data_IF_254068743471
#
_entry.id   IF_254068743471
#
_cell.length_a   1.000
_cell.length_b   1.000
_cell.length_c   1.000
_cell.angle_alpha   90.00
_cell.angle_beta   90.00
_cell.angle_gamma   90.00
#
_symmetry.space_group_name_H-M   'P 1'
#
loop_
_entity.id
_entity.type
_entity.pdbx_description
1 polymer ?
#
# COMPACT_ATOMS: atom_id res chain seq x y z
N UNK A 1 -20.66 -24.56 -7.68
CA UNK A 1 -19.86 -23.93 -9.03
C UNK A 1 -19.57 -22.22 -8.14
N UNK A 2 -18.14 -22.03 -7.96
CA UNK A 2 -18.07 -20.64 -7.45
C UNK A 2 -18.31 -19.59 -8.64
N UNK A 3 -19.01 -18.63 -8.72
CA UNK A 3 -19.08 -17.78 -9.60
C UNK A 3 -17.54 -17.01 -10.11
N UNK A 4 -17.51 -16.30 -10.93
CA UNK A 4 -16.62 -15.53 -11.16
C UNK A 4 -16.23 -14.09 -10.25
N UNK A 5 -17.23 -13.93 -9.78
CA UNK A 5 -17.47 -12.75 -8.46
C UNK A 5 -16.57 -13.30 -7.27
N UNK A 6 -17.31 -14.31 -6.81
CA UNK A 6 -16.64 -15.03 -5.38
C UNK A 6 -15.03 -15.59 -5.75
N UNK A 7 -14.59 -16.07 -6.81
CA UNK A 7 -13.33 -16.07 -7.10
C UNK A 7 -12.55 -14.67 -7.26
N UNK A 8 -13.09 -13.66 -7.77
CA UNK A 8 -12.55 -11.96 -7.34
C UNK A 8 -12.39 -11.87 -5.77
N UNK A 9 -13.45 -12.30 -5.16
CA UNK A 9 -13.35 -11.66 -3.79
C UNK A 9 -11.80 -12.40 -3.35
N UNK A 10 -12.31 -13.86 -3.25
CA UNK A 10 -11.37 -14.82 -2.77
C UNK A 10 -9.98 -14.38 -3.10
N UNK A 11 -9.30 -13.65 -4.94
CA UNK A 11 -8.44 -13.31 -4.69
C UNK A 11 -8.23 -11.99 -3.71
N UNK A 12 -8.76 -10.96 -4.16
CA UNK A 12 -9.01 -10.10 -3.68
C UNK A 12 -7.98 -9.79 -1.55
N UNK A 13 -8.88 -10.96 -1.20
CA UNK A 13 -8.38 -11.36 0.15
C UNK A 13 -7.25 -11.93 0.42
N UNK A 14 -7.07 -12.88 -0.69
CA UNK A 14 -5.45 -13.43 -0.51
C UNK A 14 -4.35 -12.18 -0.60
N UNK A 15 -4.56 -11.07 -1.73
CA UNK A 15 -3.85 -10.45 -1.90
C UNK A 15 -3.87 -9.59 -0.47
N UNK A 16 -4.91 -8.89 0.32
CA UNK A 16 -5.13 -8.22 1.43
C UNK A 16 -4.36 -9.31 2.58
N UNK A 17 -4.36 -10.48 2.95
CA UNK A 17 -3.53 -11.16 3.59
C UNK A 17 -1.88 -10.78 3.26
N UNK A 18 -1.68 -10.96 1.92
CA UNK A 18 -0.06 -11.15 1.71
C UNK A 18 0.20 -9.48 1.99
N UNK A 19 -0.59 -8.88 1.57
CA UNK A 19 0.02 -7.01 1.63
C UNK A 19 -0.23 -7.01 3.58
N UNK A 20 -1.28 -7.40 3.77
CA UNK A 20 -0.86 -7.08 5.64
C UNK A 20 0.30 -7.60 6.09
N UNK A 21 0.50 -8.92 5.72
CA UNK A 21 1.64 -9.55 6.47
C UNK A 21 2.96 -9.36 6.33
N UNK A 22 2.81 -8.06 5.19
CA UNK A 22 4.26 -7.70 4.90
C UNK A 22 4.67 -6.39 5.49
N UNK A 23 3.86 -6.02 6.46
CA UNK A 23 4.74 -5.16 7.27
C UNK A 23 5.83 -5.44 8.51
N UNK A 24 5.01 -6.88 9.32
CA UNK A 24 5.96 -7.44 10.45
C UNK A 24 7.43 -8.22 9.51
N UNK A 25 7.12 -8.63 8.29
CA UNK A 25 8.28 -9.02 7.79
C UNK A 25 8.93 -8.32 7.27
N UNK A 26 8.89 -7.01 6.53
CA UNK A 26 9.94 -5.79 6.36
C UNK A 26 10.58 -5.61 7.87
N UNK A 27 9.69 -5.17 8.93
CA UNK A 27 9.96 -4.63 10.18
C UNK A 27 11.32 -5.86 10.50
N UNK A 28 10.74 -6.92 10.82
CA UNK A 28 12.08 -7.99 11.10
C UNK A 28 13.28 -7.62 9.88
N UNK A 29 13.35 -7.47 8.76
CA UNK A 29 14.24 -7.87 7.97
C UNK A 29 15.29 -6.30 8.16
N UNK A 30 14.42 -5.47 8.70
CA UNK A 30 15.03 -4.26 8.83
C UNK A 30 16.01 -4.43 9.55
N UNK A 31 15.86 -4.95 10.56
CA UNK A 31 16.83 -5.24 12.00
C UNK A 31 18.62 -5.66 11.12
N UNK A 32 18.38 -6.44 9.84
CA UNK A 32 19.46 -6.83 9.83
C UNK A 32 20.28 -5.72 8.27
N UNK A 33 19.36 -5.44 7.54
CA UNK A 33 19.31 -4.52 6.56
C UNK A 33 19.01 -3.21 6.52
N UNK A 34 19.56 -2.30 5.69
CA UNK A 34 18.99 -0.98 5.45
C UNK A 34 17.80 -0.89 4.42
N UNK A 35 17.21 0.10 4.26
CA UNK A 35 15.78 0.33 4.01
C UNK A 35 16.17 0.42 2.60
N UNK A 36 16.90 0.72 2.17
CA UNK A 36 17.58 1.05 0.74
C UNK A 36 17.79 -0.14 -0.27
N UNK A 37 18.71 -0.61 0.85
CA UNK A 37 18.93 -2.10 0.19
C UNK A 37 18.24 -2.88 0.05
N UNK A 38 17.28 -2.90 1.27
CA UNK A 38 16.22 -4.08 1.14
C UNK A 38 15.11 -3.45 0.07
N UNK A 39 14.63 -2.48 -0.29
CA UNK A 39 13.92 -1.53 -1.42
C UNK A 39 14.45 -1.89 -2.41
N UNK A 40 15.67 -1.31 -2.73
CA UNK A 40 16.19 -1.97 -4.06
C UNK A 40 16.51 -3.41 -4.52
N UNK A 41 16.85 -4.40 -3.78
CA UNK A 41 16.32 -5.59 -4.00
C UNK A 41 14.83 -6.32 -4.38
N UNK A 42 13.79 -5.52 -3.75
CA UNK A 42 12.73 -5.99 -3.89
C UNK A 42 12.24 -5.48 -5.19
N UNK A 43 12.35 -4.35 -5.51
CA UNK A 43 12.38 -3.43 -6.99
C UNK A 43 13.11 -4.20 -7.45
N UNK A 44 13.76 -4.68 -7.86
CA UNK A 44 14.83 -4.81 -8.89
C UNK A 44 14.15 -6.66 -9.23
N UNK A 45 13.70 -7.39 -7.91
CA UNK A 45 13.54 -8.47 -8.21
C UNK A 45 11.63 -8.31 -8.87
N UNK A 46 10.86 -7.47 -8.78
CA UNK A 46 10.05 -7.52 -9.30
C UNK A 46 9.91 -6.95 -10.54
N UNK A 47 10.71 -6.44 -10.46
CA UNK A 47 10.81 -5.40 -12.41
C UNK A 47 11.38 -6.55 -13.55
N UNK A 48 12.34 -7.17 -12.31
CA UNK A 48 12.79 -8.70 -13.72
C UNK A 48 11.73 -9.82 -14.26
N UNK A 49 11.22 -9.94 -12.38
CA UNK A 49 9.84 -10.92 -13.18
C UNK A 49 8.68 -10.39 -13.87
N UNK A 50 8.22 -9.41 -13.80
CA UNK A 50 7.55 -8.68 -14.58
C UNK A 50 7.50 -7.76 -15.75
N UNK A 51 9.13 -7.77 -16.39
CA UNK A 51 9.58 -7.69 -17.66
C UNK A 51 9.52 -9.27 -18.22
N UNK A 52 9.99 -10.45 -17.63
CA UNK A 52 9.70 -11.24 -18.12
C UNK A 52 8.48 -12.37 -18.28
N UNK A 53 7.51 -11.57 -17.42
CA UNK A 53 6.13 -12.30 -17.47
C UNK A 53 5.76 -11.36 -18.73
N UNK A 54 5.65 -10.19 -18.69
CA UNK A 54 5.44 -8.87 -19.56
C UNK A 54 6.17 -8.86 -20.79
N UNK A 55 6.94 -9.13 -21.61
CA UNK A 55 7.77 -9.15 -22.41
C UNK A 55 7.61 -8.44 -23.38
N UNK A 56 6.38 -8.93 -23.83
CA UNK A 56 5.97 -8.72 -25.87
C UNK A 56 5.32 -7.69 -25.42
N UNK A 57 4.39 -7.11 -24.29
CA UNK A 57 3.43 -6.02 -24.21
C UNK A 57 4.56 -4.75 -23.89
N UNK A 58 5.96 -5.36 -23.50
CA UNK A 58 6.81 -4.31 -23.03
C UNK A 58 7.13 -3.76 -24.62
N UNK A 59 7.05 -4.24 -25.44
CA UNK A 59 7.83 -4.37 -26.92
C UNK A 59 7.00 -3.78 -27.53
N UNK A 60 5.40 -3.75 -27.14
CA UNK A 60 4.65 -2.80 -27.90
C UNK A 60 4.09 -1.71 -27.10
N UNK A 61 4.84 -1.69 -25.67
CA UNK A 61 4.63 -0.18 -25.48
C UNK A 61 5.00 1.37 -25.90
N UNK A 62 4.23 1.97 -25.86
CA UNK A 62 4.41 3.63 -26.61
C UNK A 62 4.99 4.21 -25.51
N UNK A 63 6.24 5.30 -26.31
CA UNK A 63 6.52 6.42 -25.24
C UNK A 63 5.83 6.95 -24.34
N UNK A 64 4.81 7.75 -24.65
CA UNK A 64 3.55 8.00 -23.86
C UNK A 64 3.10 7.27 -22.57
N UNK A 65 2.77 6.01 -22.97
CA UNK A 65 2.72 4.99 -22.20
C UNK A 65 4.01 4.37 -21.00
N UNK A 66 5.52 4.90 -21.59
CA UNK A 66 6.57 4.49 -20.64
C UNK A 66 6.76 6.20 -19.52
N UNK A 67 6.49 7.38 -20.26
CA UNK A 67 6.29 8.46 -19.70
C UNK A 67 5.34 8.21 -18.07
N UNK A 68 4.60 8.34 -18.68
CA UNK A 68 3.44 7.71 -17.51
C UNK A 68 3.59 6.91 -16.49
N UNK A 69 3.92 5.99 -16.95
CA UNK A 69 4.89 4.64 -15.73
C UNK A 69 5.80 5.61 -14.76
N UNK A 70 6.93 5.90 -15.55
CA UNK A 70 7.75 6.75 -15.05
C UNK A 70 7.36 7.51 -13.98
N UNK A 71 6.72 8.91 -13.83
CA UNK A 71 5.65 9.21 -13.88
C UNK A 71 5.40 8.75 -12.38
N UNK A 72 4.30 8.01 -12.11
CA UNK A 72 3.88 6.42 -11.49
C UNK A 72 4.63 6.35 -10.31
N UNK A 73 6.06 5.56 -11.25
CA UNK A 73 6.95 5.08 -10.52
C UNK A 73 7.96 5.58 -9.61
N UNK A 74 8.28 7.10 -9.90
CA UNK A 74 8.37 8.12 -9.08
C UNK A 74 7.43 8.52 -7.72
N UNK A 75 6.43 8.81 -8.00
CA UNK A 75 5.39 8.61 -6.54
C UNK A 75 5.05 7.06 -5.84
N UNK A 76 5.23 6.01 -6.86
CA UNK A 76 5.57 4.88 -5.93
C UNK A 76 6.64 4.95 -5.33
N UNK A 77 7.90 5.06 -5.48
CA UNK A 77 8.81 4.75 -5.42
C UNK A 77 8.82 5.66 -3.55
N UNK A 78 8.55 7.05 -3.80
CA UNK A 78 8.71 7.90 -2.49
C UNK A 78 8.15 7.22 -1.45
N UNK A 79 6.90 6.85 -2.09
CA UNK A 79 5.82 6.40 -0.41
C UNK A 79 6.91 5.03 -0.31
N UNK A 80 6.91 4.49 -1.02
CA UNK A 80 7.41 3.12 -0.34
C UNK A 80 8.77 3.28 0.47
N UNK A 81 9.65 4.32 -0.19
CA UNK A 81 10.85 4.41 0.43
C UNK A 81 10.48 5.56 2.09
N UNK A 82 9.32 6.40 2.23
CA UNK A 82 9.30 7.08 3.12
C UNK A 82 8.31 6.27 4.11
N UNK A 83 7.52 4.92 3.62
CA UNK A 83 7.06 3.98 4.74
C UNK A 83 7.94 3.27 5.01
N UNK A 84 9.10 2.55 4.53
CA UNK A 84 9.91 1.58 4.45
C UNK A 84 10.88 2.15 5.74
N UNK A 85 11.34 3.45 5.51
CA UNK A 85 11.99 4.22 6.41
C UNK A 85 11.10 4.13 7.72
N UNK A 86 9.90 4.68 7.70
CA UNK A 86 8.96 4.99 8.31
C UNK A 86 8.98 3.77 9.68
N UNK A 87 8.98 2.77 8.82
CA UNK A 87 8.49 1.31 9.81
C UNK A 87 9.68 1.42 10.55
N UNK A 88 11.30 1.71 10.23
CA UNK A 88 12.29 1.86 11.13
C UNK A 88 11.84 2.21 12.52
N UNK A 89 11.50 3.08 12.34
CA UNK A 89 10.66 3.93 13.67
C UNK A 89 9.32 3.82 14.33
N UNK A 90 8.91 3.00 13.61
CA UNK A 90 7.36 2.78 14.09
C UNK A 90 6.76 1.68 14.07
N UNK A 91 6.24 1.09 14.93
CA UNK A 91 5.92 -0.31 14.97
C UNK A 91 4.60 -0.93 13.48
N UNK A 92 5.22 -2.14 13.22
CA UNK A 92 4.21 -2.84 12.20
C UNK A 92 2.87 -2.62 12.26
N UNK A 93 2.40 -2.65 13.19
CA UNK A 93 0.56 -2.47 13.46
C UNK A 93 0.58 -1.04 12.98
N UNK A 94 1.16 -0.06 13.55
CA UNK A 94 1.16 1.76 13.38
C UNK A 94 0.99 1.50 12.05
N UNK A 95 2.23 1.01 11.20
CA UNK A 95 2.59 1.42 9.86
C UNK A 95 1.42 0.66 9.08
N UNK A 96 0.67 0.07 9.48
CA UNK A 96 -0.37 -1.39 8.60
C UNK A 96 -1.28 0.01 8.66
N UNK A 97 -1.55 0.39 9.89
CA UNK A 97 -2.50 0.95 10.29
C UNK A 97 -2.98 2.29 9.54
N UNK A 98 -1.80 2.93 9.48
CA UNK A 98 -1.49 4.53 8.61
C UNK A 98 -1.99 3.90 7.11
N UNK A 99 -1.70 3.42 6.70
CA UNK A 99 -1.15 2.79 5.28
C UNK A 99 -2.96 2.45 4.77
N UNK A 100 -3.38 1.26 5.89
CA UNK A 100 -4.55 1.23 6.01
C UNK A 100 -6.12 1.98 5.64
N UNK A 101 -5.68 3.17 6.27
CA UNK A 101 -6.32 4.51 6.44
C UNK A 101 -6.21 5.40 4.81
N UNK A 102 -5.56 4.78 3.58
CA UNK A 102 -5.43 5.07 2.38
C UNK A 102 -6.78 4.70 1.62
N UNK A 103 -7.51 3.80 2.69
CA UNK A 103 -9.21 3.08 1.89
C UNK A 103 -10.14 3.88 2.57
N UNK A 104 -9.93 4.83 3.65
CA UNK A 104 -10.40 6.32 3.74
C UNK A 104 -10.55 7.09 2.68
N UNK A 105 -9.29 7.52 2.34
CA UNK A 105 -8.92 8.90 1.70
C UNK A 105 -8.89 8.84 0.36
N UNK A 106 -8.65 7.64 -0.24
CA UNK A 106 -8.38 7.41 -1.73
C UNK A 106 -9.91 8.39 -2.28
N UNK A 107 -11.18 7.82 -1.75
CA UNK A 107 -12.15 7.83 -1.91
C UNK A 107 -12.56 9.56 -2.11
N UNK A 108 -12.37 9.70 -1.02
CA UNK A 108 -12.61 11.49 -0.73
C UNK A 108 -11.33 11.98 -1.65
N UNK A 109 -10.38 11.82 -1.41
CA UNK A 109 -9.40 12.87 -2.37
C UNK A 109 -10.05 12.36 -3.79
N UNK A 110 -10.05 11.37 -4.28
CA UNK A 110 -10.71 10.89 -5.40
C UNK A 110 -11.95 11.64 -6.07
N UNK A 111 -13.14 12.28 -5.10
CA UNK A 111 -14.27 12.96 -5.37
C UNK A 111 -13.76 13.94 -6.33
N UNK A 112 -12.91 14.95 -5.66
CA UNK A 112 -13.35 16.44 -6.44
C UNK A 112 -12.35 16.17 -7.83
N UNK A 113 -11.66 14.79 -8.33
CA UNK A 113 -11.29 14.97 -9.43
C UNK A 113 -11.93 14.19 -10.20
N UNK A 114 -12.52 13.02 -9.77
CA UNK A 114 -13.37 12.44 -10.74
C UNK A 114 -15.12 12.54 -10.53
N UNK A 115 -15.31 13.37 -9.75
CA UNK A 115 -16.54 14.05 -9.55
C UNK A 115 -17.64 12.73 -9.63
N UNK A 116 -17.65 11.86 -9.15
CA UNK A 116 -18.19 10.79 -8.86
C UNK A 116 -18.75 10.51 -7.40
N UNK A 117 -19.86 10.77 -7.27
CA UNK A 117 -20.10 10.63 -5.73
C UNK A 117 -20.66 9.28 -4.89
N UNK A 118 -20.08 9.46 -3.74
CA UNK A 118 -20.14 7.98 -3.31
C UNK A 118 -21.48 7.27 -2.34
N UNK A 119 -21.71 6.30 -2.78
CA UNK A 119 -22.66 5.78 -2.78
C UNK A 119 -22.95 5.53 -1.13
N UNK A 120 -23.77 5.48 -0.07
CA UNK A 120 -23.80 5.17 0.66
C UNK A 120 -22.64 4.25 1.52
N UNK A 121 -23.59 3.39 1.13
CA UNK A 121 -22.55 1.91 1.03
C UNK A 121 -21.35 2.10 1.63
N UNK A 122 -21.06 2.61 0.26
CA UNK A 122 -19.22 2.66 0.21
C UNK A 122 -18.64 3.25 1.72
N UNK A 123 -19.45 4.82 2.31
CA UNK A 123 -19.26 5.01 2.84
C UNK A 123 -19.31 4.45 4.31
N UNK A 124 -20.44 3.55 4.44
CA UNK A 124 -20.51 2.65 5.86
C UNK A 124 -19.64 1.51 5.63
N UNK A 125 -19.02 1.10 4.56
CA UNK A 125 -17.69 -0.15 4.43
C UNK A 125 -16.27 0.54 4.99
N UNK A 126 -15.98 1.55 4.61
CA UNK A 126 -14.84 2.45 4.89
C UNK A 126 -14.97 2.59 5.87
N UNK A 127 -15.94 3.02 6.78
CA UNK A 127 -16.16 3.25 8.25
C UNK A 127 -15.82 1.88 8.72
N UNK A 128 -16.38 0.96 8.41
CA UNK A 128 -16.37 -0.26 9.31
C UNK A 128 -14.74 -0.79 8.90
N UNK A 129 -14.18 -1.03 8.01
CA UNK A 129 -12.69 -0.97 7.78
C UNK A 129 -11.73 0.01 8.92
N UNK A 130 -12.13 1.38 8.49
CA UNK A 130 -11.65 2.35 9.59
C UNK A 130 -11.69 1.75 11.39
N UNK A 131 -12.87 0.94 11.57
CA UNK A 131 -12.80 0.61 12.91
C UNK A 131 -12.12 -0.16 12.83
N UNK A 132 -12.09 -1.41 11.84
CA UNK A 132 -11.53 -2.59 12.24
C UNK A 132 -9.88 -2.42 12.02
N UNK A 133 -9.48 -1.22 11.52
CA UNK A 133 -7.95 -1.15 11.16
C UNK A 133 -8.04 -0.63 12.96
N UNK A 134 -8.20 0.62 13.44
CA UNK A 134 -7.85 1.14 14.78
C UNK A 134 -8.30 -0.12 15.75
N UNK A 135 -8.69 -0.68 15.87
CA UNK A 135 -8.97 -1.84 16.82
C UNK A 135 -7.52 -3.08 16.64
N UNK A 136 -7.36 -3.19 15.19
CA UNK A 136 -6.17 -3.82 15.17
C UNK A 136 -4.51 -3.24 15.59
N UNK A 137 -4.59 -1.96 15.80
CA UNK A 137 -3.35 -1.06 15.89
C UNK A 137 -3.06 -0.81 17.09
N UNK A 138 -3.29 -1.29 17.90
CA UNK A 138 -2.85 -1.28 19.80
C UNK A 138 -2.31 -0.24 19.81
N UNK A 139 -3.16 1.31 19.83
CA UNK A 139 -2.59 2.12 19.63
C UNK A 139 -3.52 2.62 20.83
N UNK A 140 -2.83 3.32 21.83
CA UNK A 140 -3.45 3.77 22.93
C UNK A 140 -4.03 5.52 22.51
N UNK A 141 -5.21 5.49 22.57
CA UNK A 141 -6.03 6.78 22.26
C UNK A 141 -5.59 7.93 22.92
N UNK A 142 -4.65 7.94 24.44
CA UNK A 142 -4.08 9.39 24.68
C UNK A 142 -2.53 9.63 24.80
N UNK A 143 -1.62 8.64 23.90
CA UNK A 143 -0.66 8.06 24.02
C UNK A 143 -0.69 8.11 21.90
N UNK A 144 -1.57 8.97 21.86
CA UNK A 144 -1.43 9.14 20.09
C UNK A 144 -0.44 10.58 19.61
N UNK A 145 0.86 10.24 20.29
CA UNK A 145 1.55 10.83 19.79
C UNK A 145 2.24 10.56 17.96
N UNK A 146 1.87 10.89 17.24
CA UNK A 146 3.00 10.88 16.02
C UNK A 146 4.20 10.99 16.35
N UNK A 147 4.84 9.98 16.19
CA UNK A 147 6.71 9.81 15.98
C UNK A 147 7.05 10.18 14.13
N UNK A 148 8.18 10.43 14.05
CA UNK A 148 8.70 10.72 12.78
C UNK A 148 8.39 9.47 12.22
N UNK A 149 8.93 8.39 12.50
CA UNK A 149 8.01 7.08 11.65
C UNK A 149 6.74 7.29 11.24
N UNK A 150 5.94 7.57 11.90
CA UNK A 150 4.29 7.86 11.89
C UNK A 150 3.82 8.98 10.66
N UNK A 151 4.81 10.09 11.04
CA UNK A 151 4.86 11.08 9.77
C UNK A 151 5.41 10.45 8.35
N UNK A 152 6.45 9.71 8.56
CA UNK A 152 7.40 9.13 7.35
C UNK A 152 6.00 7.62 6.64
N UNK A 153 5.43 6.97 7.45
CA UNK A 153 4.14 6.37 6.75
C UNK A 153 3.37 7.12 6.18
N UNK A 154 2.83 8.41 6.79
CA UNK A 154 1.89 9.02 6.00
C UNK A 154 1.90 9.27 4.39
N UNK A 155 3.14 9.74 4.56
CA UNK A 155 3.78 10.55 3.15
C UNK A 155 3.72 9.77 2.45
#
# INVERSE_FOLDING_TARGET
MVSKESLSDLMLLGVSMIWGGTFPLIKVSLQDTSPYVFLSLRFLMATLILAAVFRKELTSTSMQALEAGFLIGIFIFIGYLTQTVGLKYTTASKSGFITGLYVVFTPILAYPILRTALPRKRILAVLLASTGLFLLSEIDPISLRMNYGDFLTVL
#
